data_IF_696634504616
#
_entry.id   IF_696634504616
#
_cell.length_a   1.000
_cell.length_b   1.000
_cell.length_c   1.000
_cell.angle_alpha   90.00
_cell.angle_beta   90.00
_cell.angle_gamma   90.00
#
_symmetry.space_group_name_H-M   'P 1'
#
loop_
_entity.id
_entity.type
_entity.pdbx_description
1 polymer ?
#
# COMPACT_ATOMS: atom_id res chain seq x y z
N UNK A 1 20.42 25.83 -2.29
CA UNK A 1 20.96 24.61 -2.91
C UNK A 1 19.65 23.84 -2.88
N UNK A 2 19.51 22.93 -4.46
CA UNK A 2 18.60 21.76 -4.54
C UNK A 2 18.76 20.67 -3.58
N UNK A 3 20.00 20.20 -3.04
CA UNK A 3 20.12 18.97 -2.00
C UNK A 3 19.20 19.26 -1.30
N UNK A 4 19.59 20.81 -0.57
CA UNK A 4 19.16 21.26 0.95
C UNK A 4 17.66 20.96 0.70
N UNK A 5 17.05 21.37 -0.50
CA UNK A 5 15.39 21.17 -0.04
C UNK A 5 15.01 20.03 0.21
N UNK A 6 15.80 18.77 -0.85
CA UNK A 6 15.08 17.13 -0.46
C UNK A 6 15.20 16.60 1.11
N UNK A 7 16.20 17.20 1.60
CA UNK A 7 16.00 16.71 3.10
C UNK A 7 15.12 17.73 4.13
N UNK A 8 14.98 18.74 3.89
CA UNK A 8 13.70 19.29 4.29
C UNK A 8 12.68 18.57 5.09
N UNK A 9 11.70 19.01 6.07
CA UNK A 9 10.96 18.09 6.46
C UNK A 9 10.18 17.19 5.63
N UNK A 10 9.74 16.06 6.22
CA UNK A 10 8.81 15.05 4.76
C UNK A 10 7.66 15.69 4.97
N UNK A 11 6.93 15.57 3.88
CA UNK A 11 5.04 15.90 3.76
C UNK A 11 4.98 17.45 4.38
N UNK A 12 3.62 17.32 5.03
CA UNK A 12 3.23 18.43 6.02
C UNK A 12 2.76 17.86 7.07
N UNK A 13 3.46 18.56 7.93
CA UNK A 13 3.74 18.84 9.12
C UNK A 13 2.46 18.67 10.09
N UNK A 14 1.56 17.87 9.65
CA UNK A 14 0.05 17.91 11.15
C UNK A 14 -0.16 19.55 11.23
N UNK A 15 -1.27 19.54 12.34
CA UNK A 15 -2.28 18.33 12.64
C UNK A 15 -2.91 17.57 11.31
N UNK A 16 -2.95 16.16 11.12
CA UNK A 16 -3.43 16.14 10.19
C UNK A 16 -5.22 16.27 9.76
N UNK A 17 -5.52 17.35 9.12
CA UNK A 17 -7.53 17.48 9.13
C UNK A 17 -8.43 16.14 8.66
N UNK A 18 -9.39 15.26 8.95
CA UNK A 18 -9.69 15.15 8.56
C UNK A 18 -10.34 14.96 7.37
N UNK A 19 -10.52 14.64 6.27
CA UNK A 19 -11.21 14.46 4.99
C UNK A 19 -10.33 15.78 4.20
N UNK A 20 -9.37 15.90 4.92
CA UNK A 20 -8.37 17.20 4.05
C UNK A 20 -7.26 16.17 2.97
N UNK A 21 -6.79 16.83 1.89
CA UNK A 21 -5.56 15.85 1.05
C UNK A 21 -4.27 16.72 1.42
N UNK A 22 -3.34 16.03 1.05
CA UNK A 22 -1.73 15.86 1.46
C UNK A 22 -1.42 15.66 0.44
N UNK A 23 0.41 16.32 0.31
CA UNK A 23 1.08 15.79 -0.78
C UNK A 23 2.83 16.09 -0.20
N UNK A 24 2.83 15.06 -0.78
CA UNK A 24 4.99 15.07 -0.63
C UNK A 24 5.76 16.05 -1.90
N UNK A 25 6.23 15.76 -1.65
CA UNK A 25 7.28 17.52 -2.35
C UNK A 25 6.78 17.26 -4.31
N UNK A 26 6.82 18.46 -5.25
CA UNK A 26 6.34 18.20 -6.34
C UNK A 26 4.86 17.38 -6.41
N UNK A 27 4.10 16.97 -5.73
CA UNK A 27 3.14 16.14 -5.62
C UNK A 27 3.09 14.93 -6.11
N UNK A 28 4.45 14.20 -6.19
CA UNK A 28 5.01 13.12 -5.93
C UNK A 28 3.83 11.44 -5.17
N UNK A 29 3.58 12.37 -4.04
CA UNK A 29 2.82 11.50 -3.32
C UNK A 29 1.57 12.09 -2.82
N UNK A 30 -0.17 11.70 -2.80
CA UNK A 30 -0.59 12.14 -2.56
C UNK A 30 -1.22 11.53 -1.31
N UNK A 31 -1.71 11.69 -0.26
CA UNK A 31 -2.75 11.67 1.13
C UNK A 31 -3.26 12.37 1.43
N UNK A 32 -4.66 11.34 1.84
CA UNK A 32 -6.16 11.72 2.43
C UNK A 32 -6.26 11.32 3.44
N UNK A 33 -6.30 12.00 4.65
CA UNK A 33 -6.81 11.88 5.53
C UNK A 33 -8.15 11.43 6.22
N UNK A 34 -8.49 10.26 6.19
CA UNK A 34 -9.58 9.76 6.49
C UNK A 34 -10.00 9.48 8.03
N UNK A 35 -11.19 9.33 8.22
CA UNK A 35 -11.74 8.64 9.71
C UNK A 35 -12.08 7.54 10.29
N UNK A 36 -12.03 6.46 9.17
CA UNK A 36 -12.00 5.07 9.33
C UNK A 36 -11.03 4.33 9.66
N UNK A 37 -11.10 3.14 10.17
CA UNK A 37 -10.05 2.48 10.47
C UNK A 37 -9.56 1.84 9.69
N UNK A 38 -9.74 1.89 8.15
CA UNK A 38 -9.20 1.34 7.17
C UNK A 38 -8.61 2.50 5.95
N UNK A 39 -7.60 2.04 5.91
CA UNK A 39 -5.90 2.37 5.35
C UNK A 39 -5.94 1.40 3.83
N UNK A 40 -5.94 2.48 2.46
CA UNK A 40 -6.21 2.04 1.48
C UNK A 40 -4.48 2.65 0.99
N UNK A 41 -3.61 1.56 0.32
CA UNK A 41 -2.09 2.43 -0.51
C UNK A 41 -2.27 1.64 -1.53
N UNK A 42 -2.05 2.83 -2.68
CA UNK A 42 -1.28 2.35 -3.87
C UNK A 42 -0.44 2.72 -4.52
N UNK A 43 0.91 1.86 -4.09
CA UNK A 43 2.40 2.38 -5.11
C UNK A 43 2.47 2.25 -5.88
N UNK A 44 1.86 2.11 -6.61
CA UNK A 44 2.08 1.92 -8.51
C UNK A 44 1.13 2.21 -9.74
N UNK A 45 0.36 2.75 -9.63
CA UNK A 45 -0.93 3.37 -10.39
C UNK A 45 -0.58 4.92 -10.83
N UNK A 46 0.60 5.12 -10.36
CA UNK A 46 1.27 6.74 -11.02
C UNK A 46 1.64 6.83 -12.12
N UNK A 47 1.56 8.43 -12.87
CA UNK A 47 1.90 8.42 -14.21
C UNK A 47 2.70 9.46 -13.72
N UNK A 48 3.39 10.06 -13.35
CA UNK A 48 4.11 11.61 -13.35
C UNK A 48 5.51 10.72 -13.60
N UNK A 49 5.84 11.00 -14.93
CA UNK A 49 7.24 10.83 -14.99
C UNK A 49 8.36 11.93 -15.23
N UNK A 50 8.81 12.74 -14.42
CA UNK A 50 9.81 13.68 -13.64
C UNK A 50 11.25 13.53 -14.48
N UNK A 51 11.72 14.52 -15.34
CA UNK A 51 13.06 14.62 -16.02
C UNK A 51 13.96 14.30 -14.53
N UNK A 52 13.49 14.84 -13.61
CA UNK A 52 14.92 15.19 -11.89
C UNK A 52 14.75 12.96 -11.78
N UNK A 53 14.28 12.54 -12.03
CA UNK A 53 13.95 11.36 -11.52
C UNK A 53 14.23 10.08 -13.09
N UNK A 54 15.58 9.74 -12.98
CA UNK A 54 16.02 8.66 -13.87
C UNK A 54 15.46 7.60 -13.70
N UNK A 55 15.22 6.82 -14.88
CA UNK A 55 14.30 5.55 -15.20
C UNK A 55 15.18 4.55 -14.37
N UNK A 56 14.14 3.59 -13.09
CA UNK A 56 14.85 2.33 -12.82
C UNK A 56 15.36 1.28 -13.94
N UNK A 57 16.06 0.36 -13.45
CA UNK A 57 16.69 -0.25 -14.29
C UNK A 57 16.55 -2.32 -13.67
N UNK A 58 15.95 -1.94 -12.48
CA UNK A 58 16.51 -3.04 -11.97
C UNK A 58 14.85 -3.79 -11.52
N UNK A 59 14.06 -4.89 -11.59
CA UNK A 59 13.02 -5.01 -10.63
C UNK A 59 12.17 -4.86 -11.96
N UNK A 60 10.46 -4.85 -11.20
CA UNK A 60 9.47 -4.86 -12.19
C UNK A 60 9.32 -3.29 -12.20
N UNK A 61 8.66 -2.75 -13.41
CA UNK A 61 9.12 -1.47 -13.98
C UNK A 61 7.73 -0.89 -14.24
N UNK A 62 6.72 -1.79 -14.93
CA UNK A 62 5.16 -2.11 -15.43
C UNK A 62 4.72 -1.03 -14.43
N UNK A 63 3.85 0.04 -14.46
CA UNK A 63 2.52 0.79 -13.72
C UNK A 63 1.16 -0.57 -13.68
N UNK A 64 1.01 -0.32 -12.37
CA UNK A 64 -0.47 -1.31 -11.94
C UNK A 64 -1.43 -0.60 -13.02
N UNK A 65 -2.17 -0.59 -13.80
CA UNK A 65 -2.64 -0.17 -14.58
C UNK A 65 -4.09 0.09 -13.53
N UNK A 66 -5.01 1.34 -13.89
CA UNK A 66 -5.86 1.71 -13.08
C UNK A 66 -6.16 1.54 -11.47
N UNK A 67 -5.16 0.90 -10.56
CA UNK A 67 -4.88 1.18 -9.28
C UNK A 67 -5.23 2.24 -9.02
N UNK A 68 -5.04 3.80 -9.11
CA UNK A 68 -5.19 4.82 -8.63
C UNK A 68 -7.00 5.47 -8.43
N UNK A 69 -6.91 4.97 -10.00
CA UNK A 69 -8.97 5.13 -10.14
C UNK A 69 -9.45 4.47 -9.05
N UNK A 70 -8.97 3.04 -9.00
CA UNK A 70 -10.00 1.98 -8.49
C UNK A 70 -9.69 2.32 -6.83
N UNK A 71 -8.65 2.34 -6.46
CA UNK A 71 -8.32 2.91 -4.98
C UNK A 71 -9.50 4.30 -4.65
N UNK A 72 -9.37 5.40 -5.45
CA UNK A 72 -10.28 6.42 -5.17
C UNK A 72 -11.85 5.83 -5.26
N UNK A 73 -12.05 4.88 -6.56
CA UNK A 73 -13.39 4.36 -6.21
C UNK A 73 -13.91 3.78 -4.96
N UNK A 74 -12.80 2.69 -4.61
CA UNK A 74 -12.84 2.30 -2.91
C UNK A 74 -13.47 3.12 -2.18
N UNK A 75 -12.41 3.95 -2.04
CA UNK A 75 -12.41 5.24 -1.26
C UNK A 75 -14.25 6.05 -1.00
N UNK A 76 -14.56 6.34 -2.48
CA UNK A 76 -15.68 7.00 -1.95
C UNK A 76 -16.88 6.16 -2.05
N UNK A 77 -16.76 4.77 -2.12
CA UNK A 77 -17.65 3.12 -1.93
C UNK A 77 -18.00 3.24 -0.35
N UNK A 78 -17.04 3.18 -0.17
CA UNK A 78 -16.77 2.78 1.24
C UNK A 78 -17.36 4.69 2.35
N UNK A 79 -16.68 5.84 1.86
CA UNK A 79 -17.62 6.98 2.20
C UNK A 79 -19.11 7.23 2.04
N UNK A 80 -19.56 6.45 1.32
CA UNK A 80 -21.20 6.42 0.94
C UNK A 80 -21.38 5.10 1.73
N UNK A 81 -20.66 4.35 1.83
CA UNK A 81 -21.48 2.64 2.66
C UNK A 81 -21.72 3.73 4.77
N UNK A 82 -20.52 3.80 4.94
CA UNK A 82 -19.77 4.36 6.25
C UNK A 82 -20.39 4.99 7.10
N UNK A 83 -20.32 6.63 5.94
CA UNK A 83 -20.22 7.46 6.38
C UNK A 83 -19.00 8.43 6.50
N UNK A 84 -17.65 7.90 6.66
CA UNK A 84 -16.40 8.54 6.99
C UNK A 84 -15.56 7.87 5.99
N UNK A 85 -14.62 8.47 5.58
CA UNK A 85 -13.74 8.00 4.20
C UNK A 85 -12.39 7.25 5.34
N UNK A 86 -11.97 6.01 4.25
CA UNK A 86 -10.51 5.80 4.91
C UNK A 86 -9.63 6.49 4.49
N UNK A 87 -8.24 6.36 5.24
CA UNK A 87 -7.37 6.86 4.80
C UNK A 87 -6.59 6.44 3.43
N UNK A 88 -6.00 6.94 2.39
CA UNK A 88 -5.42 6.43 0.98
C UNK A 88 -4.41 7.38 1.17
N UNK A 89 -3.14 6.49 0.25
CA UNK A 89 -1.93 7.18 0.37
C UNK A 89 -1.78 6.48 -1.14
N UNK A 90 -0.82 7.39 -2.07
CA UNK A 90 -1.05 7.38 -3.59
C UNK A 90 0.05 7.68 -3.59
N UNK A 91 0.87 6.94 -4.76
CA UNK A 91 1.95 7.39 -4.86
C UNK A 91 2.03 7.91 -6.81
N UNK A 92 1.76 8.41 -7.06
CA UNK A 92 1.92 9.27 -8.39
C UNK A 92 2.87 9.53 -9.37
N UNK A 93 3.75 8.98 -8.82
CA UNK A 93 5.60 8.67 -9.57
C UNK A 93 4.90 7.22 -10.72
N UNK A 94 5.09 7.33 -11.73
CA UNK A 94 5.36 5.90 -12.62
C UNK A 94 6.27 4.85 -11.46
N UNK A 95 5.90 3.34 -12.10
CA UNK A 95 6.71 2.52 -11.55
C UNK A 95 8.25 2.41 -11.99
N UNK A 96 8.19 3.19 -13.22
CA UNK A 96 9.62 3.21 -13.89
C UNK A 96 10.72 3.76 -13.17
N UNK A 97 9.80 5.11 -12.22
CA UNK A 97 10.86 6.64 -11.85
C UNK A 97 10.75 6.17 -10.57
N UNK A 98 9.95 5.16 -9.41
CA UNK A 98 9.43 4.70 -7.99
C UNK A 98 9.24 3.21 -7.83
N UNK A 99 9.39 2.42 -7.48
CA UNK A 99 8.64 1.12 -6.89
C UNK A 99 8.94 1.36 -4.99
N UNK A 100 7.62 2.20 -4.73
CA UNK A 100 7.51 2.60 -3.32
C UNK A 100 6.68 1.26 -2.33
N UNK A 101 6.81 -0.15 -3.37
CA UNK A 101 6.56 -0.98 -2.58
C UNK A 101 7.88 -2.29 -2.28
N UNK A 102 8.71 -1.36 -2.57
CA UNK A 102 10.82 -1.91 -2.13
C UNK A 102 11.36 -1.45 -1.43
N UNK A 103 12.06 -1.67 -0.84
CA UNK A 103 13.34 -1.19 0.26
C UNK A 103 13.49 0.15 -0.71
N UNK A 104 14.34 1.27 -0.02
CA UNK A 104 14.96 2.61 -0.52
C UNK A 104 15.48 2.16 -1.63
N UNK A 105 16.30 1.30 -1.60
CA UNK A 105 17.97 1.47 -2.32
C UNK A 105 17.11 0.60 -3.43
N UNK A 106 16.40 -0.07 -3.41
CA UNK A 106 15.67 -1.06 -4.42
C UNK A 106 14.77 -0.25 -5.49
N UNK A 107 14.13 0.30 -4.60
CA UNK A 107 12.75 1.48 -4.95
C UNK A 107 13.62 2.88 -5.72
N UNK A 108 14.75 3.21 -4.96
CA UNK A 108 15.22 4.20 -5.95
C UNK A 108 16.74 4.39 -6.49
N UNK A 109 17.16 3.16 -6.55
CA UNK A 109 18.46 3.44 -6.80
C UNK A 109 19.41 4.45 -7.18
N UNK A 110 19.29 5.14 -5.44
CA UNK A 110 20.26 5.82 -5.35
C UNK A 110 19.60 7.42 -5.70
N UNK A 111 18.47 7.82 -6.59
CA UNK A 111 18.11 8.99 -6.49
C UNK A 111 17.70 9.59 -5.83
N UNK A 112 18.23 10.88 -5.14
CA UNK A 112 17.69 11.75 -4.04
C UNK A 112 15.95 11.92 -4.15
N UNK A 113 15.80 12.49 -4.83
CA UNK A 113 14.11 12.50 -5.36
C UNK A 113 13.34 11.47 -5.21
N UNK A 114 13.69 10.66 -5.83
CA UNK A 114 13.04 9.24 -6.10
C UNK A 114 13.24 8.71 -4.63
N UNK A 115 13.99 8.82 -3.64
CA UNK A 115 14.79 8.71 -2.36
C UNK A 115 13.45 9.35 -1.27
N UNK A 116 13.20 11.25 -1.76
CA UNK A 116 12.39 11.37 -0.86
C UNK A 116 10.59 11.11 -1.00
N UNK A 117 10.67 10.67 -2.49
CA UNK A 117 9.08 10.35 -2.55
C UNK A 117 8.66 9.21 -1.71
N UNK A 118 9.88 7.77 -1.98
CA UNK A 118 10.06 7.04 -1.17
C UNK A 118 9.23 7.54 0.36
N UNK A 119 10.36 8.41 0.85
CA UNK A 119 10.32 8.74 2.47
C UNK A 119 8.94 9.25 2.60
N UNK A 120 7.85 9.75 2.14
CA UNK A 120 6.75 10.47 1.88
C UNK A 120 5.97 10.04 1.87
N UNK A 121 5.98 8.31 0.63
CA UNK A 121 4.72 7.60 0.78
C UNK A 121 4.44 6.87 2.33
N UNK A 122 5.63 6.29 2.44
CA UNK A 122 5.43 5.49 3.92
C UNK A 122 5.75 6.28 5.02
N UNK A 123 6.09 7.42 5.45
CA UNK A 123 5.73 8.76 6.47
C UNK A 123 4.54 8.63 6.10
N UNK A 124 3.26 9.13 4.94
CA UNK A 124 1.88 9.26 4.79
C UNK A 124 1.23 8.06 5.79
N UNK A 125 1.87 6.55 5.13
CA UNK A 125 1.03 5.47 5.44
C UNK A 125 1.57 5.35 7.34
N UNK A 126 2.29 5.99 7.45
CA UNK A 126 2.49 5.18 9.14
C UNK A 126 1.68 6.31 9.63
N UNK A 127 1.82 7.71 9.46
CA UNK A 127 0.63 8.70 10.44
C UNK A 127 -0.75 8.03 10.09
N UNK A 128 -1.25 7.47 8.82
CA UNK A 128 -2.20 6.75 8.73
C UNK A 128 -2.38 6.16 9.72
N UNK A 129 -1.48 5.18 9.89
CA UNK A 129 -1.72 3.81 10.96
C UNK A 129 -1.71 4.32 12.52
N UNK A 130 -1.10 5.43 12.58
CA UNK A 130 -1.36 6.02 13.88
C UNK A 130 -2.36 6.49 14.61
N UNK A 131 -2.92 7.33 13.12
CA UNK A 131 -4.08 7.98 13.64
C UNK A 131 -5.41 6.57 13.99
N UNK A 132 -5.49 5.89 12.88
CA UNK A 132 -5.62 4.39 12.90
C UNK A 132 -5.97 4.08 14.35
N UNK A 133 -4.76 3.97 14.76
CA UNK A 133 -4.62 2.89 16.35
C UNK A 133 -4.85 4.55 17.30
N UNK A 134 -4.77 5.26 17.17
CA UNK A 134 -5.12 6.14 18.15
C UNK A 134 -6.51 6.11 18.22
N UNK A 135 -7.59 6.81 17.03
CA UNK A 135 -8.86 6.78 17.16
C UNK A 135 -9.61 5.32 17.75
N UNK A 136 -8.90 4.40 17.13
CA UNK A 136 -9.95 3.18 16.96
C UNK A 136 -9.20 2.22 17.80
N UNK A 137 -8.28 2.04 18.31
CA UNK A 137 -7.15 0.57 18.58
C UNK A 137 -6.59 -0.19 17.70
N UNK A 138 -7.03 -0.61 16.43
CA UNK A 138 -6.47 -1.44 15.41
C UNK A 138 -7.74 -1.19 13.82
N UNK A 139 -7.00 -1.41 13.32
CA UNK A 139 -7.85 -0.84 11.89
C UNK A 139 -7.07 -2.28 10.73
N UNK A 140 -7.64 -1.81 9.20
CA UNK A 140 -6.91 -3.26 8.28
C UNK A 140 -6.10 -2.26 6.80
N UNK A 141 -5.12 -2.45 6.41
CA UNK A 141 -4.25 -1.74 5.20
C UNK A 141 -4.85 -3.05 4.23
N UNK A 142 -4.86 -2.43 3.01
CA UNK A 142 -5.63 -2.86 1.68
C UNK A 142 -4.19 -1.78 0.42
N UNK A 143 -3.37 -3.19 0.30
CA UNK A 143 -2.34 -2.63 -0.63
C UNK A 143 -2.63 -2.84 -2.06
N UNK A 144 -3.32 -2.31 -3.13
CA UNK A 144 -4.09 -2.15 -3.78
C UNK A 144 -2.94 -2.56 -5.21
N UNK A 145 -2.85 -3.37 -5.12
CA UNK A 145 -2.54 -3.71 -6.53
C UNK A 145 -3.04 -4.49 -8.00
N UNK A 146 -2.50 -4.01 -9.17
CA UNK A 146 -3.04 -5.01 -10.64
C UNK A 146 -1.65 -6.30 -10.45
N UNK A 147 -2.66 -7.05 -11.42
CA UNK A 147 -1.82 -8.11 -12.10
C UNK A 147 -2.31 -8.37 -12.90
N UNK A 148 -1.09 -8.52 -13.69
CA UNK A 148 -0.88 -8.80 -15.09
C UNK A 148 -1.79 -10.24 -15.94
N UNK A 149 -1.26 -10.96 -17.07
CA UNK A 149 -1.67 -11.50 -17.50
C UNK A 149 -1.13 -13.31 -16.87
N UNK A 150 -2.39 -14.24 -16.38
CA UNK A 150 -2.27 -15.82 -16.20
C UNK A 150 -0.53 -16.50 -17.19
N UNK A 151 0.46 -16.37 -16.26
CA UNK A 151 1.23 -17.46 -17.32
C UNK A 151 1.18 -18.23 -18.17
N UNK A 152 -0.29 -18.54 -18.33
CA UNK A 152 -0.96 -19.44 -19.38
C UNK A 152 -1.80 -18.51 -20.31
N UNK A 153 -1.19 -17.11 -20.54
CA UNK A 153 -2.03 -16.59 -21.37
C UNK A 153 -3.48 -16.27 -21.05
N UNK A 154 -4.06 -16.78 -20.41
CA UNK A 154 -5.65 -16.21 -19.87
C UNK A 154 -5.62 -14.83 -18.67
N UNK A 155 -6.99 -14.29 -19.45
CA UNK A 155 -7.24 -13.29 -18.81
C UNK A 155 -8.18 -13.54 -17.53
N UNK A 156 -7.17 -13.77 -15.85
CA UNK A 156 -7.97 -13.80 -15.08
C UNK A 156 -8.59 -12.83 -14.34
N UNK A 157 -9.84 -12.49 -14.29
CA UNK A 157 -10.32 -11.25 -14.11
C UNK A 157 -11.07 -11.44 -12.49
N UNK A 158 -10.72 -12.29 -11.87
CA UNK A 158 -10.85 -12.24 -10.76
C UNK A 158 -9.63 -11.55 -9.62
N UNK A 159 -10.50 -10.87 -8.37
CA UNK A 159 -9.56 -9.80 -7.84
C UNK A 159 -9.15 -10.98 -6.90
N UNK A 160 -7.59 -11.24 -6.68
CA UNK A 160 -6.49 -12.07 -6.06
C UNK A 160 -6.62 -11.15 -4.32
N UNK A 161 -6.45 -11.82 -3.28
CA UNK A 161 -5.92 -11.78 -2.05
C UNK A 161 -4.96 -12.41 -1.64
N UNK A 162 -3.61 -11.24 -1.17
CA UNK A 162 -2.97 -11.69 -0.70
C UNK A 162 -2.59 -11.46 0.42
N UNK A 163 -2.37 -12.66 1.16
CA UNK A 163 -2.36 -12.84 3.04
C UNK A 163 -0.28 -13.03 3.32
N UNK A 164 0.65 -12.58 2.25
CA UNK A 164 2.16 -13.05 2.56
C UNK A 164 2.30 -14.04 2.80
N UNK A 165 1.42 -15.26 2.35
CA UNK A 165 1.70 -16.59 2.05
C UNK A 165 1.74 -17.50 0.59
N UNK A 166 2.60 -17.96 0.45
CA UNK A 166 3.10 -18.44 -0.70
C UNK A 166 2.26 -19.85 -1.11
N UNK A 167 1.99 -19.95 -2.84
CA UNK A 167 1.20 -20.90 -3.02
C UNK A 167 1.50 -22.55 -2.37
N UNK A 168 2.81 -22.53 -2.49
CA UNK A 168 3.50 -24.23 -1.66
C UNK A 168 3.43 -23.72 -0.65
N UNK A 169 2.74 -22.64 0.45
CA UNK A 169 2.84 -23.00 1.87
C UNK A 169 1.58 -23.24 2.10
N UNK A 170 0.39 -22.79 1.14
CA UNK A 170 -0.83 -23.18 1.50
C UNK A 170 -0.96 -24.72 0.94
N UNK A 171 -0.47 -25.48 0.53
CA UNK A 171 -0.64 -26.95 0.50
C UNK A 171 -0.02 -27.68 2.24
N UNK A 172 0.09 -26.99 2.64
CA UNK A 172 0.93 -27.86 3.55
C UNK A 172 -0.44 -28.48 4.89
N UNK A 173 -0.17 -29.10 5.81
CA UNK A 173 -1.22 -29.33 6.88
C UNK A 173 -1.58 -28.37 7.57
N UNK A 174 -2.51 -29.08 8.11
CA UNK A 174 -3.08 -28.01 9.12
C UNK A 174 -2.77 -28.07 10.31
N UNK A 175 -2.32 -28.65 10.79
CA UNK A 175 -1.08 -28.45 12.02
C UNK A 175 0.10 -27.65 11.94
N UNK A 176 0.63 -27.62 10.83
CA UNK A 176 2.25 -27.06 10.39
C UNK A 176 1.84 -25.67 10.06
N UNK A 177 0.48 -25.40 9.38
CA UNK A 177 -0.08 -24.02 8.71
C UNK A 177 -0.88 -23.67 10.14
N UNK A 178 -1.06 -23.76 11.18
CA UNK A 178 -1.71 -23.25 12.34
C UNK A 178 -0.69 -23.10 13.23
N UNK A 179 0.76 -22.95 13.09
CA UNK A 179 1.88 -22.29 14.15
C UNK A 179 1.82 -20.87 14.31
N UNK A 180 2.05 -20.42 15.13
CA UNK A 180 2.49 -18.99 15.37
C UNK A 180 3.67 -18.35 14.21
N UNK A 181 4.36 -19.36 14.31
CA UNK A 181 5.68 -19.14 12.84
C UNK A 181 4.49 -18.57 11.56
N UNK A 182 3.82 -19.44 10.94
CA UNK A 182 3.07 -19.21 9.87
C UNK A 182 2.14 -17.75 10.21
N UNK A 183 1.33 -17.78 11.19
CA UNK A 183 0.30 -16.73 11.47
C UNK A 183 1.13 -14.99 11.49
N UNK A 184 2.51 -15.16 12.26
CA UNK A 184 3.51 -14.01 11.95
C UNK A 184 3.62 -13.54 10.52
N UNK A 185 3.33 -14.77 9.73
CA UNK A 185 4.30 -14.01 8.38
C UNK A 185 2.75 -13.50 7.81
N UNK A 186 1.52 -13.39 8.17
CA UNK A 186 0.09 -13.34 7.55
C UNK A 186 -0.39 -11.87 8.00
N UNK A 187 -0.66 -10.64 7.07
CA UNK A 187 -1.31 -9.67 7.26
C UNK A 187 -2.31 -9.86 8.10
N UNK A 188 -3.11 -10.78 8.20
CA UNK A 188 -4.84 -11.07 8.58
C UNK A 188 -4.35 -11.86 10.03
N UNK A 189 -3.23 -12.26 10.99
CA UNK A 189 -3.67 -12.73 12.47
C UNK A 189 -4.40 -12.02 12.99
N UNK A 190 -4.52 -10.95 13.18
CA UNK A 190 -5.66 -10.51 14.05
C UNK A 190 -6.86 -10.57 13.67
N UNK A 191 -7.21 -11.32 12.66
CA UNK A 191 -8.49 -11.34 12.21
C UNK A 191 -8.99 -12.92 12.80
N UNK A 192 -7.55 -14.10 12.60
CA UNK A 192 -7.67 -15.04 12.94
C UNK A 192 -7.98 -15.32 14.38
N UNK A 193 -6.80 -14.38 15.53
CA UNK A 193 -6.82 -14.38 16.76
C UNK A 193 -8.64 -13.92 17.35
N UNK A 194 -9.16 -12.86 16.54
CA UNK A 194 -10.37 -12.70 17.08
C UNK A 194 -11.58 -13.81 16.95
N UNK A 195 -11.13 -14.75 15.59
CA UNK A 195 -12.20 -15.74 15.09
C UNK A 195 -12.09 -16.82 15.59
N UNK A 196 -13.68 -17.40 15.77
CA UNK A 196 -13.71 -18.81 16.08
C UNK A 196 -13.32 -20.09 15.13
N UNK A 197 -12.48 -19.59 13.78
CA UNK A 197 -11.90 -20.58 12.91
C UNK A 197 -10.77 -20.44 12.89
N UNK A 198 -9.72 -21.10 12.64
CA UNK A 198 -8.60 -21.63 12.86
C UNK A 198 -8.06 -20.97 11.41
N UNK A 199 -6.52 -20.55 11.54
CA UNK A 199 -6.21 -19.21 10.61
C UNK A 199 -5.74 -20.05 9.11
N UNK A 200 -5.77 -21.11 8.93
CA UNK A 200 -5.80 -22.19 7.41
C UNK A 200 -7.23 -21.84 6.74
N UNK A 201 -8.46 -21.88 7.86
CA UNK A 201 -10.00 -21.96 7.14
C UNK A 201 -9.80 -20.55 6.68
N UNK A 202 -9.85 -19.81 7.87
CA UNK A 202 -9.52 -18.26 7.24
C UNK A 202 -8.86 -18.12 5.51
N UNK A 203 -7.98 -18.65 5.36
CA UNK A 203 -6.55 -18.32 4.87
C UNK A 203 -7.57 -18.95 3.28
N UNK A 204 -7.44 -20.23 3.35
CA UNK A 204 -8.05 -21.05 2.57
C UNK A 204 -9.51 -20.63 2.14
N UNK A 205 -10.12 -20.53 3.34
CA UNK A 205 -12.00 -19.63 2.65
C UNK A 205 -12.43 -20.93 2.67
N UNK A 206 -12.24 -22.02 3.97
CA UNK A 206 -13.35 -23.01 4.23
C UNK A 206 -14.34 -22.43 4.73
#
# INVERSE_FOLDING_TARGET
DPEQDVFQELGHDGPYIENSIYFGREEYVEYHSGSLPIILSAPHGGWIDPSEIPDRTQGITQIDTNTYQLTKMIMDTLTIRFGGKPHVILCLLERLKLDANRDSAEAAEGNIYAERAWAEYHYYLDIAKELVTVNHGSGIVFDIHGHGENPDGYYDLRTWLGYLIKGDELDLPDEEFNTEAFMDKSSIRALADSSAFAFVNIVRGE
#
